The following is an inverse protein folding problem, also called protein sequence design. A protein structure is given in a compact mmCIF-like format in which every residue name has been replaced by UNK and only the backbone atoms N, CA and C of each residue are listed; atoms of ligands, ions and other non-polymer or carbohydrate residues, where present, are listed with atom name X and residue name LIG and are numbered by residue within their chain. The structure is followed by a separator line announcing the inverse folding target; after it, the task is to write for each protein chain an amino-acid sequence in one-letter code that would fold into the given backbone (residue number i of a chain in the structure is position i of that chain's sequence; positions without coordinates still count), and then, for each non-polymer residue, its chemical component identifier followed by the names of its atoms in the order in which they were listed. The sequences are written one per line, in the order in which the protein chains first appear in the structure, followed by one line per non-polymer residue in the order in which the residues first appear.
data_IF_057960975695
#
_entry.id   IF_057960975695
#
_cell.length_a   1.000
_cell.length_b   1.000
_cell.length_c   1.000
_cell.angle_alpha   90.00
_cell.angle_beta   90.00
_cell.angle_gamma   90.00
#
_symmetry.space_group_name_H-M   'P 1'
#
loop_
_entity.id
_entity.type
_entity.pdbx_description
1 polymer ?
#
# COMPACT_ATOMS: atom_id res chain seq x y z
N UNK A 1 7.31 -11.89 0.34
CA UNK A 1 6.76 -10.97 0.99
C UNK A 1 7.85 -10.07 2.26
N UNK A 2 7.84 -10.80 3.13
CA UNK A 2 8.43 -10.61 4.41
C UNK A 2 9.70 -9.16 4.20
N UNK A 3 10.33 -9.75 2.90
CA UNK A 3 11.26 -8.36 2.80
C UNK A 3 10.76 -7.40 2.31
N UNK A 4 9.73 -7.49 1.28
CA UNK A 4 9.11 -6.30 0.78
C UNK A 4 8.92 -5.39 1.70
N UNK A 5 7.89 -5.86 2.52
CA UNK A 5 7.16 -5.36 3.66
C UNK A 5 8.54 -4.58 4.03
N UNK A 6 9.27 -4.58 4.78
CA UNK A 6 10.66 -4.10 5.35
C UNK A 6 11.09 -2.96 4.55
N UNK A 7 11.87 -3.69 3.55
CA UNK A 7 11.96 -2.35 2.77
C UNK A 7 11.56 -1.16 2.21
N UNK A 8 9.84 -1.80 2.17
CA UNK A 8 8.68 -0.40 1.83
C UNK A 8 8.59 0.06 3.70
N UNK A 9 8.36 -0.13 4.70
CA UNK A 9 8.63 0.31 5.96
C UNK A 9 10.41 1.56 5.39
N UNK A 10 11.38 0.96 5.41
CA UNK A 10 12.81 1.95 5.55
C UNK A 10 12.47 2.87 4.38
N UNK A 11 12.11 3.00 3.61
CA UNK A 11 11.25 3.58 2.53
C UNK A 11 10.37 4.63 3.67
N UNK A 12 9.53 4.44 4.21
CA UNK A 12 8.58 5.38 5.18
C UNK A 12 9.19 5.86 6.03
N UNK A 13 10.10 5.27 6.43
CA UNK A 13 10.67 5.84 8.04
C UNK A 13 11.66 7.06 7.19
N UNK A 14 12.12 6.84 6.13
CA UNK A 14 13.53 7.37 5.93
C UNK A 14 12.44 8.79 4.95
N UNK A 15 11.77 8.67 4.21
CA UNK A 15 11.64 9.43 3.04
C UNK A 15 9.66 10.00 3.44
N UNK A 16 9.12 9.23 4.50
CA UNK A 16 8.10 9.51 4.17
C UNK A 16 7.04 10.31 3.57
N UNK A 17 6.85 9.18 2.70
CA UNK A 17 5.33 9.31 1.74
C UNK A 17 4.35 9.26 2.30
N UNK A 18 3.22 9.65 1.58
CA UNK A 18 1.96 9.61 1.89
C UNK A 18 1.30 7.70 2.04
N UNK A 19 1.74 7.26 0.63
CA UNK A 19 1.80 5.88 0.74
C UNK A 19 2.39 5.18 -0.06
N UNK A 20 2.58 4.03 0.09
CA UNK A 20 3.09 2.60 -0.90
C UNK A 20 2.33 1.50 -1.15
N UNK A 21 2.67 1.50 -2.34
CA UNK A 21 1.67 0.03 -2.98
C UNK A 21 2.40 -0.70 -3.67
N UNK A 22 2.32 -1.91 -3.19
CA UNK A 22 3.00 -3.37 -3.88
C UNK A 22 1.46 -3.46 -4.92
N UNK A 23 2.15 -3.56 -6.53
CA UNK A 23 1.64 -3.98 -7.15
C UNK A 23 2.27 -5.01 -8.02
N UNK A 24 1.69 -5.15 -9.63
CA UNK A 24 2.42 -6.04 -10.31
C UNK A 24 2.16 -7.69 -10.03
N UNK A 25 3.22 -8.65 -10.26
CA UNK A 25 2.98 -9.92 -10.22
C UNK A 25 2.88 -10.38 -8.88
N UNK A 26 3.76 -9.69 -7.69
CA UNK A 26 3.51 -9.65 -6.60
C UNK A 26 2.39 -9.62 -5.62
N UNK A 27 1.30 -8.69 -6.29
CA UNK A 27 0.29 -7.94 -5.80
C UNK A 27 -1.16 -8.68 -6.44
N UNK A 28 -0.92 -9.15 -7.33
CA UNK A 28 -2.62 -10.02 -7.71
C UNK A 28 -1.81 -10.87 -9.10
N UNK A 29 -0.84 -10.76 -9.62
CA UNK A 29 -0.16 -11.93 -10.48
C UNK A 29 0.62 -13.39 -9.73
N UNK A 30 0.96 -14.08 -10.80
CA UNK A 30 1.65 -15.21 -9.81
C UNK A 30 3.14 -14.93 -10.25
N UNK A 31 3.75 -14.32 -9.32
CA UNK A 31 5.60 -14.44 -9.40
C UNK A 31 6.11 -15.38 -9.24
N UNK A 32 7.54 -15.24 -10.12
CA UNK A 32 8.22 -16.43 -10.39
C UNK A 32 9.63 -15.88 -9.17
N UNK A 33 10.89 -16.76 -9.11
CA UNK A 33 11.87 -16.50 -8.58
C UNK A 33 12.35 -15.16 -9.22
N UNK A 34 12.44 -15.12 -10.46
CA UNK A 34 12.86 -13.79 -11.14
C UNK A 34 12.41 -12.65 -11.35
N UNK A 35 11.12 -12.72 -10.88
CA UNK A 35 10.12 -11.43 -10.93
C UNK A 35 10.41 -10.38 -9.82
N UNK A 36 10.35 -9.08 -10.36
CA UNK A 36 11.00 -7.62 -10.24
C UNK A 36 9.69 -7.35 -9.67
N UNK A 37 10.00 -6.65 -8.20
CA UNK A 37 9.31 -6.26 -7.34
C UNK A 37 8.70 -4.68 -7.39
N UNK A 38 7.48 -4.69 -8.09
CA UNK A 38 7.19 -3.43 -8.67
C UNK A 38 6.39 -2.61 -7.42
N UNK A 39 6.81 -1.01 -6.97
CA UNK A 39 6.46 -0.39 -6.20
C UNK A 39 6.11 0.66 -6.36
N UNK A 40 4.89 1.41 -6.06
CA UNK A 40 4.12 2.65 -6.33
C UNK A 40 4.45 3.30 -5.06
N UNK A 41 5.04 5.02 -5.11
CA UNK A 41 5.42 5.35 -3.97
C UNK A 41 4.75 6.87 -4.13
N UNK A 42 3.65 6.95 -3.67
CA UNK A 42 2.85 8.70 -3.64
C UNK A 42 3.45 9.38 -2.65
N UNK A 43 4.14 10.51 -3.12
CA UNK A 43 4.38 11.77 -2.05
C UNK A 43 5.01 12.91 -2.95
N UNK A 44 4.97 14.03 -2.40
CA UNK A 44 5.18 15.47 -2.89
C UNK A 44 7.07 14.98 -3.50
N UNK A 45 6.93 15.85 -5.18
CA UNK A 45 8.42 15.37 -5.62
C UNK A 45 8.71 16.67 -6.89
N UNK A 46 9.62 17.42 -6.46
CA UNK A 46 9.68 18.23 -7.95
C UNK A 46 10.06 17.33 -8.86
N UNK A 47 11.03 16.95 -8.55
CA UNK A 47 11.84 15.73 -9.57
C UNK A 47 11.69 14.26 -9.17
N UNK A 48 11.06 13.51 -9.85
CA UNK A 48 10.69 12.04 -9.53
C UNK A 48 11.28 11.28 -9.91
N UNK A 49 12.54 11.39 -10.82
CA UNK A 49 13.23 10.59 -11.82
C UNK A 49 14.93 10.47 -10.03
N UNK A 50 14.86 11.86 -10.31
CA UNK A 50 16.05 11.91 -9.37
C UNK A 50 15.43 11.30 -7.62
N UNK A 51 14.47 11.86 -7.38
CA UNK A 51 14.10 11.07 -5.96
C UNK A 51 13.57 9.32 -6.01
N UNK A 52 13.43 8.63 -7.29
CA UNK A 52 13.64 7.66 -7.24
C UNK A 52 14.92 6.70 -7.34
N UNK A 53 16.29 7.10 -7.65
CA UNK A 53 17.83 6.91 -7.97
C UNK A 53 17.75 7.09 -6.45
N UNK A 54 17.55 9.02 -5.59
CA UNK A 54 17.98 8.56 -4.19
C UNK A 54 17.44 8.18 -3.06
N UNK A 55 16.23 7.13 -3.20
CA UNK A 55 15.84 5.96 -2.74
C UNK A 55 16.00 4.59 -2.82
N UNK A 56 16.68 4.73 -4.19
CA UNK A 56 17.13 2.91 -4.57
C UNK A 56 19.00 3.47 -4.11
N UNK A 57 19.36 4.26 -4.33
CA UNK A 57 20.96 4.21 -3.63
C UNK A 57 20.96 4.62 -2.15
N UNK A 58 19.96 5.10 -1.24
CA UNK A 58 20.05 5.31 0.10
C UNK A 58 19.79 3.77 0.95
N UNK A 59 19.16 3.06 0.32
CA UNK A 59 18.23 1.98 0.84
C UNK A 59 18.66 0.28 -0.29
N UNK A 60 19.95 -0.17 -0.07
CA UNK A 60 19.63 -1.31 -0.64
C UNK A 60 18.35 -1.96 -0.58
N UNK A 61 17.79 -2.37 -1.86
CA UNK A 61 16.67 -3.52 -1.79
C UNK A 61 17.87 -4.93 -1.89
N UNK A 62 17.04 -5.67 -1.47
CA UNK A 62 17.52 -7.23 -1.70
C UNK A 62 16.82 -7.89 -2.38
N UNK A 63 16.67 -7.14 -3.41
CA UNK A 63 15.23 -8.08 -4.52
C UNK A 63 15.83 -6.88 -6.17
N UNK A 64 15.46 -7.62 -7.34
CA UNK A 64 15.20 -6.60 -8.24
C UNK A 64 13.84 -5.60 -7.78
N UNK A 65 13.82 -4.84 -8.42
CA UNK A 65 12.92 -3.16 -8.04
C UNK A 65 12.50 -2.22 -8.95
N UNK A 66 11.33 -2.28 -9.38
CA UNK A 66 10.83 -1.29 -10.58
C UNK A 66 9.90 -0.01 -9.42
N UNK A 67 10.65 0.98 -8.99
CA UNK A 67 10.16 1.85 -7.94
C UNK A 67 9.74 3.45 -8.97
N UNK A 68 8.35 3.29 -8.69
CA UNK A 68 7.15 4.70 -9.39
C UNK A 68 7.27 5.40 -8.66
N UNK A 69 6.93 6.50 -8.21
CA UNK A 69 7.03 7.73 -7.77
C UNK A 69 5.87 8.35 -8.49
N UNK A 70 5.00 8.32 -7.94
CA UNK A 70 3.78 9.75 -8.63
C UNK A 70 3.29 10.69 -7.17
N UNK A 71 2.77 11.70 -7.53
CA UNK A 71 2.79 12.71 -6.59
C UNK A 71 1.26 12.77 -5.89
N UNK A 72 0.43 13.32 -5.12
CA UNK A 72 -1.02 12.83 -4.76
C UNK A 72 -2.08 13.60 -6.11
N UNK A 73 -1.78 14.61 -6.32
CA UNK A 73 -2.25 15.18 -7.89
C UNK A 73 -2.29 14.38 -8.76
N UNK A 74 -1.20 13.87 -9.07
CA UNK A 74 -1.01 12.92 -10.11
C UNK A 74 -1.75 11.60 -10.31
N UNK A 75 -2.06 11.25 -9.00
CA UNK A 75 -2.73 10.24 -8.53
C UNK A 75 -4.59 10.72 -8.75
N UNK A 76 -4.54 12.13 -8.04
CA UNK A 76 -6.04 12.11 -8.10
C UNK A 76 -6.63 12.59 -9.68
N UNK A 77 -5.68 12.93 -10.57
CA UNK A 77 -5.63 13.64 -12.16
C UNK A 77 -6.25 11.89 -12.76
N UNK A 78 -5.38 11.40 -12.69
CA UNK A 78 -4.96 10.04 -13.07
C UNK A 78 -6.58 8.89 -12.89
N UNK A 79 -6.78 9.10 -11.69
CA UNK A 79 -7.99 8.77 -11.13
C UNK A 79 -9.22 9.07 -12.01
N UNK A 80 -9.16 10.39 -11.69
CA UNK A 80 -10.18 11.30 -12.39
C UNK A 80 -10.91 10.79 -14.22
N UNK A 81 -9.65 10.80 -14.96
CA UNK A 81 -9.28 10.25 -16.14
C UNK A 81 -9.69 9.00 -16.34
N UNK A 82 -9.64 7.99 -14.94
CA UNK A 82 -10.41 7.02 -15.63
C UNK A 82 -9.43 6.12 -16.16
N UNK A 83 -7.68 6.33 -15.66
CA UNK A 83 -6.20 5.81 -16.20
C UNK A 83 -6.38 4.38 -15.80
N UNK A 84 -6.11 3.44 -16.92
CA UNK A 84 -6.69 1.58 -16.19
C UNK A 84 -5.41 1.55 -15.24
N UNK A 85 -4.04 2.29 -15.61
CA UNK A 85 -3.02 1.49 -14.69
C UNK A 85 -2.79 2.05 -13.64
N UNK A 86 -3.55 3.26 -13.50
CA UNK A 86 -3.15 3.58 -11.76
C UNK A 86 -4.61 3.37 -10.93
N UNK A 87 -5.79 3.00 -12.22
CA UNK A 87 -7.32 2.74 -11.31
C UNK A 87 -6.56 1.23 -11.02
N UNK A 88 -6.17 0.32 -11.78
CA UNK A 88 -5.51 -0.89 -11.50
C UNK A 88 -5.00 -0.87 -10.05
N UNK A 89 -3.48 -0.34 -9.92
CA UNK A 89 -2.74 0.00 -8.46
C UNK A 89 -3.96 0.52 -7.42
N UNK A 90 -4.49 0.92 -7.53
CA UNK A 90 -5.20 1.47 -6.70
C UNK A 90 -6.46 0.32 -5.76
N UNK A 91 -7.00 -0.38 -6.94
CA UNK A 91 -7.97 -1.18 -6.40
C UNK A 91 -7.48 -2.49 -6.28
N UNK A 92 -6.18 -2.72 -6.66
CA UNK A 92 -6.13 -4.51 -6.50
C UNK A 92 -4.07 -4.37 -5.58
N UNK A 93 -3.96 -3.50 -6.17
CA UNK A 93 -2.27 -2.85 -5.08
C UNK A 93 -2.92 -3.38 -3.67
N UNK A 94 -1.55 -3.97 -3.17
CA UNK A 94 -1.52 -4.47 -1.77
C UNK A 94 -0.78 -2.83 -1.06
N UNK A 95 -1.63 -2.50 0.00
CA UNK A 95 -0.83 -1.14 0.68
C UNK A 95 0.29 -1.82 1.68
N UNK A 96 1.30 -0.99 1.62
CA UNK A 96 2.18 -1.80 2.38
C UNK A 96 2.71 -0.65 3.28
N UNK A 97 2.41 0.70 3.14
CA UNK A 97 2.09 1.79 4.11
C UNK A 97 0.80 2.72 3.61
N UNK A 98 0.58 3.35 4.49
CA UNK A 98 -0.17 4.34 4.40
C UNK A 98 0.02 5.68 5.36
N UNK A 99 0.51 6.56 5.17
CA UNK A 99 0.36 7.30 6.48
C UNK A 99 -0.92 7.92 7.08
N UNK A 100 -1.21 7.94 8.31
CA UNK A 100 -2.27 8.55 8.91
C UNK A 100 -2.75 9.30 8.52
N UNK A 101 -3.54 10.11 7.69
CA UNK A 101 -4.03 11.12 7.65
C UNK A 101 -5.12 11.75 9.08
N UNK A 102 -4.08 12.67 9.68
CA UNK A 102 -5.45 13.45 10.47
C UNK A 102 -6.36 14.17 9.92
N UNK A 103 -7.06 14.08 9.95
CA UNK A 103 -8.68 14.38 9.53
C UNK A 103 -9.14 14.20 8.13
N UNK A 104 -9.82 13.24 7.66
CA UNK A 104 -11.64 13.09 7.19
C UNK A 104 -12.16 12.03 7.85
N UNK A 105 -13.57 12.30 8.86
CA UNK A 105 -13.86 11.36 9.33
C UNK A 105 -14.15 10.24 8.98
N UNK A 106 -14.72 9.40 9.57
CA UNK A 106 -15.15 7.93 9.05
C UNK A 106 -16.17 7.95 7.82
N UNK A 107 -15.85 7.64 6.56
CA UNK A 107 -17.05 6.70 5.56
C UNK A 107 -16.69 5.75 5.33
N UNK A 108 -16.15 4.29 6.20
CA UNK A 108 -17.39 3.54 5.48
C UNK A 108 -17.32 2.94 4.37
N UNK A 109 -16.48 1.65 3.99
CA UNK A 109 -17.27 0.10 3.97
C UNK A 109 -16.27 -0.86 4.09
N UNK A 110 -16.81 -1.92 5.07
CA UNK A 110 -16.34 -3.67 5.25
C UNK A 110 -16.21 -3.57 6.69
N UNK A 111 -17.63 -3.61 7.49
CA UNK A 111 -17.64 -4.42 8.77
C UNK A 111 -18.75 -5.61 8.02
N UNK A 112 -18.28 -6.54 8.05
CA UNK A 112 -18.84 -8.23 7.74
C UNK A 112 -18.86 -8.47 9.65
N UNK A 113 -20.65 -8.49 9.50
CA UNK A 113 -21.52 -9.19 10.52
C UNK A 113 -20.92 -10.66 10.94
N UNK A 114 -20.57 -10.69 12.26
CA UNK A 114 -22.18 -11.59 12.93
C UNK A 114 -22.08 -11.51 14.37
N UNK A 115 -23.07 -10.87 14.44
CA UNK A 115 -23.68 -11.68 16.07
C UNK A 115 -24.95 -12.41 15.80
N UNK A 116 -24.36 -13.52 16.70
CA UNK A 116 -25.04 -14.59 17.12
C UNK A 116 -25.66 -14.53 18.20
N UNK A 117 -26.72 -14.18 19.41
CA UNK A 117 -27.31 -14.47 20.14
C UNK A 117 -27.80 -15.29 20.72
N UNK A 118 -27.62 -16.18 22.58
CA UNK A 118 -28.27 -17.24 22.98
C UNK A 118 -27.16 -17.49 24.40
N UNK A 119 -27.71 -18.04 25.41
CA UNK A 119 -29.33 -17.99 25.94
C UNK A 119 -28.47 -18.24 27.19
N UNK A 120 -29.40 -17.62 28.22
CA UNK A 120 -28.89 -18.03 29.63
C UNK A 120 -29.60 -19.30 30.02
N UNK A 121 -29.13 -20.02 30.69
CA UNK A 121 -29.63 -21.04 31.92
C UNK A 121 -28.65 -21.14 33.10
N UNK A 122 -30.04 -21.30 34.08
CA UNK A 122 -29.83 -21.61 35.53
C UNK A 122 -29.33 -22.60 35.98
N UNK A 123 -28.34 -22.91 37.09
CA UNK A 123 -28.56 -24.02 38.28
C UNK A 123 -26.99 -23.16 39.62
N UNK A 124 -27.88 -22.50 40.78
CA UNK A 124 -28.81 -23.52 41.60
C UNK A 124 -27.70 -24.80 42.33
N UNK A 125 -27.31 -24.83 43.63
CA UNK A 125 -26.81 -25.69 44.45
C UNK A 125 -24.90 -25.69 44.83
N UNK A 126 -24.95 -25.82 46.02
CA UNK A 126 -25.57 -26.16 47.40
C UNK A 126 -24.61 -25.56 48.07
#
# INVERSE_FOLDING_TARGET
MRLIRRYARAIAEEFKPDKIILFGSHAYGTPTEDSDVDLLVVMSARDRHSLAVRILMRLAAPFPIDLIIRTPEQIKRRLEDKESFTTTIMTEGKVLYEKEHAAVGPKGRGGLHRRRTGKRVHAVGS
#
